data_IF_740570045497
#
_entry.id   IF_740570045497
#
_cell.length_a   1.000
_cell.length_b   1.000
_cell.length_c   1.000
_cell.angle_alpha   90.00
_cell.angle_beta   90.00
_cell.angle_gamma   90.00
#
_symmetry.space_group_name_H-M   'P 1'
#
loop_
_entity.id
_entity.type
_entity.pdbx_description
1 polymer ?
#
# COMPACT_ATOMS: atom_id res chain seq x y z
N UNK A 1 20.83 6.87 -28.76
CA UNK A 1 21.71 6.06 -29.34
C UNK A 1 22.60 5.56 -27.69
N UNK A 2 22.53 4.13 -27.66
CA UNK A 2 22.83 3.45 -26.78
C UNK A 2 24.11 3.58 -26.93
N UNK A 3 25.12 3.66 -25.89
CA UNK A 3 25.90 3.85 -25.31
C UNK A 3 27.35 2.88 -25.78
N UNK A 4 27.92 2.98 -26.43
CA UNK A 4 28.92 2.04 -26.69
C UNK A 4 29.06 1.14 -26.08
N UNK A 5 29.09 1.09 -24.73
CA UNK A 5 29.61 0.26 -23.65
C UNK A 5 28.62 -1.07 -23.38
N UNK A 6 26.83 -0.60 -24.05
CA UNK A 6 26.24 -1.40 -23.71
C UNK A 6 25.69 -2.13 -25.02
N UNK A 7 26.03 -2.68 -25.69
CA UNK A 7 26.00 -2.67 -27.28
C UNK A 7 26.42 -4.25 -26.88
N UNK A 8 26.01 -5.18 -27.56
CA UNK A 8 26.39 -6.83 -27.69
C UNK A 8 27.26 -6.84 -28.44
N UNK A 9 27.20 -6.13 -29.75
CA UNK A 9 28.86 -6.32 -30.53
C UNK A 9 29.31 -5.80 -29.98
N UNK A 10 29.76 -4.76 -29.22
CA UNK A 10 30.92 -4.21 -28.29
C UNK A 10 31.88 -5.19 -27.46
N UNK A 11 30.48 -5.95 -26.67
CA UNK A 11 31.05 -7.24 -25.81
C UNK A 11 31.81 -8.10 -26.56
N UNK A 12 30.82 -9.05 -27.89
CA UNK A 12 31.49 -9.82 -28.35
C UNK A 12 33.01 -9.52 -28.88
N UNK A 13 33.17 -8.33 -28.93
CA UNK A 13 34.80 -7.82 -29.60
C UNK A 13 35.20 -8.30 -28.52
N UNK A 14 35.31 -7.64 -27.18
CA UNK A 14 36.26 -7.30 -26.14
C UNK A 14 36.28 -9.24 -25.13
N UNK A 15 35.33 -9.62 -25.50
CA UNK A 15 35.33 -11.03 -24.63
C UNK A 15 35.85 -12.12 -25.85
N UNK A 16 36.03 -11.87 -27.08
CA UNK A 16 36.36 -12.83 -28.29
C UNK A 16 38.05 -12.97 -27.82
N UNK A 17 37.87 -14.52 -27.87
CA UNK A 17 39.29 -15.24 -26.53
C UNK A 17 39.22 -15.17 -25.76
N UNK A 18 38.43 -14.82 -24.92
CA UNK A 18 38.70 -15.07 -23.37
C UNK A 18 37.65 -16.02 -23.25
N UNK A 19 38.32 -16.71 -22.35
CA UNK A 19 37.45 -17.68 -22.00
C UNK A 19 35.94 -17.88 -20.88
N UNK A 20 35.07 -16.97 -21.09
CA UNK A 20 34.70 -15.85 -20.16
C UNK A 20 33.23 -16.83 -20.22
N UNK A 21 32.14 -16.67 -19.00
CA UNK A 21 31.07 -17.19 -19.26
C UNK A 21 30.29 -16.01 -19.39
N UNK A 22 29.79 -15.28 -20.97
CA UNK A 22 29.32 -14.21 -20.20
C UNK A 22 27.89 -14.72 -21.14
N UNK A 23 27.13 -15.39 -21.44
CA UNK A 23 26.24 -16.15 -22.14
C UNK A 23 24.87 -14.77 -21.59
N UNK A 24 24.74 -15.07 -20.01
CA UNK A 24 23.97 -14.19 -19.76
C UNK A 24 23.97 -12.75 -19.92
N UNK A 25 24.77 -12.18 -19.89
CA UNK A 25 25.27 -10.33 -20.06
C UNK A 25 25.13 -10.12 -21.50
N UNK A 26 25.65 -11.24 -22.22
CA UNK A 26 25.12 -11.17 -23.80
C UNK A 26 23.60 -11.13 -24.03
N UNK A 27 22.35 -11.76 -23.29
CA UNK A 27 21.33 -11.72 -23.14
C UNK A 27 20.44 -10.62 -23.05
N UNK A 28 21.29 -10.04 -21.48
CA UNK A 28 20.78 -8.88 -20.82
C UNK A 28 21.17 -7.35 -21.86
N UNK A 29 22.44 -7.53 -22.74
CA UNK A 29 21.97 -6.70 -23.49
C UNK A 29 21.28 -6.84 -25.10
N UNK A 30 21.30 -7.92 -25.17
CA UNK A 30 20.36 -7.89 -26.37
C UNK A 30 18.81 -7.33 -25.91
N UNK A 31 17.98 -7.74 -24.69
CA UNK A 31 17.21 -7.25 -24.32
C UNK A 31 17.16 -5.59 -24.04
N UNK A 32 18.33 -5.25 -23.73
CA UNK A 32 18.38 -3.49 -23.82
C UNK A 32 18.25 -3.15 -25.37
N UNK A 33 18.95 -3.58 -26.00
CA UNK A 33 19.24 -3.27 -27.68
C UNK A 33 17.25 -3.07 -27.65
N UNK A 34 16.73 -4.27 -27.34
CA UNK A 34 15.33 -4.33 -28.11
C UNK A 34 14.16 -3.83 -26.99
N UNK A 35 14.43 -3.40 -25.98
CA UNK A 35 13.27 -2.88 -25.44
C UNK A 35 12.94 -1.09 -25.74
N UNK A 36 11.48 -1.11 -25.77
CA UNK A 36 10.78 0.00 -26.42
C UNK A 36 10.11 0.77 -25.44
N UNK A 37 10.74 2.13 -25.06
CA UNK A 37 10.53 2.53 -24.57
C UNK A 37 11.11 2.73 -23.23
N UNK A 38 10.93 3.92 -22.00
CA UNK A 38 11.64 4.52 -20.87
C UNK A 38 11.31 3.26 -19.86
N UNK A 39 10.72 2.34 -19.60
CA UNK A 39 10.12 1.88 -17.95
C UNK A 39 11.09 -0.25 -18.65
N UNK A 40 10.70 -0.10 -19.99
CA UNK A 40 11.29 -1.30 -20.26
C UNK A 40 12.81 -1.40 -20.68
N UNK A 41 13.59 0.08 -21.06
CA UNK A 41 14.78 -0.01 -20.54
C UNK A 41 15.31 0.09 -19.27
N UNK A 42 14.78 0.58 -18.04
CA UNK A 42 14.87 0.74 -16.93
C UNK A 42 14.94 -0.72 -16.55
N UNK A 43 14.39 -1.75 -16.53
CA UNK A 43 14.09 -3.49 -16.40
C UNK A 43 15.45 -4.26 -16.92
N UNK A 44 15.71 -3.82 -18.38
CA UNK A 44 16.67 -4.11 -18.89
C UNK A 44 17.95 -3.54 -18.52
N UNK A 45 18.04 -2.38 -17.88
CA UNK A 45 19.54 -2.27 -18.15
C UNK A 45 20.13 -2.67 -16.11
N UNK A 46 18.66 -3.00 -15.47
CA UNK A 46 18.94 -3.48 -13.88
C UNK A 46 19.69 -4.62 -14.01
N UNK A 47 19.14 -5.87 -15.44
CA UNK A 47 19.24 -6.65 -15.53
C UNK A 47 21.16 -7.16 -16.33
N UNK A 48 21.42 -5.50 -16.83
CA UNK A 48 22.51 -5.71 -17.60
C UNK A 48 23.81 -5.61 -16.37
N UNK A 49 23.07 -4.25 -15.31
CA UNK A 49 24.25 -4.11 -13.89
C UNK A 49 23.63 -5.88 -13.43
N UNK A 50 23.04 -6.43 -13.17
CA UNK A 50 23.23 -7.83 -12.43
C UNK A 50 24.06 -8.88 -12.99
N UNK A 51 23.78 -8.81 -14.34
CA UNK A 51 24.91 -10.03 -15.01
C UNK A 51 26.47 -9.12 -14.92
N UNK A 52 26.91 -7.96 -14.87
CA UNK A 52 28.21 -7.74 -14.99
C UNK A 52 28.70 -7.57 -13.58
N UNK A 53 27.83 -8.10 -12.89
CA UNK A 53 28.15 -7.58 -10.99
C UNK A 53 28.48 -9.07 -10.88
N UNK A 54 27.67 -10.22 -11.35
CA UNK A 54 28.11 -11.52 -11.57
C UNK A 54 28.95 -12.05 -12.00
N UNK A 55 29.38 -11.48 -13.53
CA UNK A 55 30.76 -11.51 -13.73
C UNK A 55 32.07 -11.26 -13.15
N UNK A 56 31.88 -9.83 -12.61
CA UNK A 56 33.30 -9.51 -12.14
C UNK A 56 33.21 -10.29 -11.08
N UNK A 57 32.55 -11.14 -10.56
CA UNK A 57 32.70 -12.20 -9.30
C UNK A 57 33.91 -13.83 -9.89
N UNK A 58 33.56 -13.62 -11.00
CA UNK A 58 34.23 -14.69 -11.78
C UNK A 58 35.64 -14.33 -12.53
N UNK A 59 35.73 -12.96 -12.80
CA UNK A 59 37.09 -12.76 -13.57
C UNK A 59 37.71 -11.74 -12.48
N UNK A 60 37.92 -11.83 -11.26
CA UNK A 60 38.67 -11.36 -10.33
C UNK A 60 40.22 -11.55 -10.56
N UNK A 61 40.86 -10.34 -10.68
CA UNK A 61 42.53 -9.91 -10.82
C UNK A 61 42.53 -9.53 -12.39
N UNK A 62 41.76 -9.57 -13.37
CA UNK A 62 42.14 -8.95 -14.71
C UNK A 62 41.34 -7.56 -14.38
N UNK A 63 42.63 -7.25 -14.83
CA UNK A 63 42.61 -5.35 -14.90
C UNK A 63 41.78 -4.92 -15.67
N UNK A 64 41.94 -5.39 -17.25
CA UNK A 64 41.21 -5.04 -18.37
C UNK A 64 39.94 -4.93 -18.31
N UNK A 65 39.09 -6.69 -18.00
CA UNK A 65 37.87 -7.02 -17.26
C UNK A 65 36.90 -6.09 -16.96
N UNK A 66 37.99 -6.02 -15.09
CA UNK A 66 37.60 -4.87 -14.55
C UNK A 66 37.58 -3.54 -15.00
N UNK A 67 38.15 -2.89 -15.82
CA UNK A 67 38.11 -1.70 -16.06
C UNK A 67 37.18 -1.23 -17.70
N UNK A 68 36.42 -3.18 -18.24
CA UNK A 68 35.49 -2.64 -18.54
C UNK A 68 34.43 -2.75 -18.33
N UNK A 69 34.20 -3.70 -17.26
CA UNK A 69 32.89 -4.05 -16.42
C UNK A 69 32.61 -2.21 -15.76
N UNK A 70 33.41 -1.50 -14.98
CA UNK A 70 33.39 -0.39 -14.45
C UNK A 70 32.83 0.94 -15.94
N UNK A 71 33.02 0.41 -17.02
CA UNK A 71 32.91 1.37 -18.10
C UNK A 71 31.66 1.07 -18.57
N UNK A 72 31.09 -0.23 -18.82
CA UNK A 72 29.75 -0.91 -18.58
C UNK A 72 28.29 0.04 -17.22
N UNK A 73 29.22 0.14 -15.85
CA UNK A 73 28.28 -0.02 -14.83
C UNK A 73 28.09 1.72 -14.95
N UNK A 74 29.25 2.38 -15.45
CA UNK A 74 28.69 4.04 -15.74
C UNK A 74 28.26 4.57 -16.99
N UNK A 75 28.06 3.39 -17.74
CA UNK A 75 27.33 3.37 -19.03
C UNK A 75 25.46 3.16 -18.65
N UNK A 76 25.67 1.92 -18.04
CA UNK A 76 24.08 1.94 -17.09
C UNK A 76 23.71 3.21 -16.30
N UNK A 77 24.51 3.34 -15.61
CA UNK A 77 24.28 4.97 -14.36
C UNK A 77 24.02 6.13 -15.55
N UNK A 78 24.02 6.31 -16.38
CA UNK A 78 23.57 7.29 -17.72
C UNK A 78 22.72 7.06 -18.18
N UNK A 79 22.78 5.86 -18.90
CA UNK A 79 21.54 5.58 -19.52
C UNK A 79 19.93 5.23 -19.12
N UNK A 80 19.69 5.26 -17.50
CA UNK A 80 19.31 4.97 -16.47
C UNK A 80 18.68 6.18 -16.15
N UNK A 81 19.64 7.20 -16.10
CA UNK A 81 19.20 8.80 -15.69
C UNK A 81 18.25 9.31 -17.14
N UNK A 82 18.66 9.07 -18.41
CA UNK A 82 18.45 9.38 -19.64
C UNK A 82 16.66 8.60 -19.70
N UNK A 83 16.42 7.40 -19.17
CA UNK A 83 15.42 6.55 -19.23
C UNK A 83 14.56 7.11 -18.06
N UNK A 84 15.01 7.17 -16.96
CA UNK A 84 14.35 7.91 -16.09
C UNK A 84 13.78 9.57 -16.07
N UNK A 85 14.29 10.09 -16.72
CA UNK A 85 13.75 11.61 -17.04
C UNK A 85 12.91 11.79 -18.14
N UNK A 86 12.85 10.28 -19.52
CA UNK A 86 12.49 10.15 -20.40
C UNK A 86 11.02 9.61 -19.61
N UNK A 87 10.69 8.58 -18.85
CA UNK A 87 9.61 8.15 -18.04
C UNK A 87 8.71 9.46 -17.44
N UNK A 88 10.08 10.16 -16.75
CA UNK A 88 8.59 11.56 -16.33
C UNK A 88 8.28 12.10 -17.30
N UNK A 89 9.16 12.59 -18.11
CA UNK A 89 8.45 13.33 -19.49
C UNK A 89 7.13 12.79 -19.92
N UNK A 90 7.14 11.41 -20.31
CA UNK A 90 6.53 10.41 -20.60
C UNK A 90 4.96 10.45 -20.02
N UNK A 91 5.29 9.95 -18.70
CA UNK A 91 4.39 10.40 -17.64
C UNK A 91 3.32 11.56 -17.36
N UNK A 92 4.14 12.96 -17.72
CA UNK A 92 4.15 14.10 -17.86
C UNK A 92 3.00 14.13 -19.46
N UNK A 93 3.44 13.65 -20.29
CA UNK A 93 2.79 13.82 -21.97
C UNK A 93 1.55 12.85 -21.90
N UNK A 94 1.58 12.16 -21.16
CA UNK A 94 0.65 10.82 -21.03
C UNK A 94 -0.76 11.50 -20.22
N UNK A 95 -0.53 11.95 -18.60
CA UNK A 95 -1.33 12.85 -18.04
C UNK A 95 -1.54 14.35 -18.49
N UNK A 96 -0.92 14.60 -19.64
CA UNK A 96 -1.93 15.81 -20.68
C UNK A 96 -2.63 15.39 -21.79
N UNK A 97 -1.94 14.28 -22.43
CA UNK A 97 -3.21 13.98 -23.64
C UNK A 97 -4.44 12.89 -23.12
N UNK A 98 -4.50 12.59 -21.88
CA UNK A 98 -5.51 11.88 -20.75
C UNK A 98 -6.62 12.76 -20.28
N UNK A 99 -6.11 14.13 -20.17
CA UNK A 99 -6.67 15.29 -19.45
C UNK A 99 -7.27 15.68 -20.66
N UNK A 100 -7.36 15.84 -21.94
CA UNK A 100 -7.97 15.99 -23.08
C UNK A 100 -9.77 15.83 -23.13
N UNK A 101 -10.19 14.51 -22.50
CA UNK A 101 -11.38 13.74 -22.58
C UNK A 101 -12.93 14.65 -21.99
N UNK A 102 -13.55 14.98 -22.50
CA UNK A 102 -14.64 15.58 -21.79
C UNK A 102 -15.63 14.83 -20.68
N UNK A 103 -14.96 13.81 -20.36
CA UNK A 103 -15.04 12.54 -19.11
C UNK A 103 -14.18 13.49 -18.16
N UNK A 104 -13.41 14.56 -18.25
CA UNK A 104 -12.54 14.85 -17.38
C UNK A 104 -13.30 15.48 -16.27
N UNK A 105 -14.64 16.53 -17.37
CA UNK A 105 -15.51 17.84 -16.41
C UNK A 105 -17.00 16.77 -15.79
N UNK A 106 -16.81 15.53 -16.09
CA UNK A 106 -17.86 15.08 -15.47
C UNK A 106 -17.00 13.69 -14.76
N UNK A 107 -16.87 12.43 -14.88
CA UNK A 107 -16.60 11.15 -14.48
C UNK A 107 -15.07 11.74 -13.82
N UNK A 108 -14.22 11.48 -14.24
CA UNK A 108 -13.06 11.85 -13.75
C UNK A 108 -12.94 13.00 -12.40
N UNK A 109 -13.70 14.24 -12.61
CA UNK A 109 -13.97 15.08 -11.51
C UNK A 109 -14.18 14.67 -9.93
N UNK A 110 -14.86 13.13 -10.36
CA UNK A 110 -15.58 12.65 -8.68
C UNK A 110 -14.33 12.14 -7.55
N UNK A 111 -12.88 11.43 -7.97
CA UNK A 111 -11.73 10.94 -7.53
C UNK A 111 -11.33 12.50 -7.21
N UNK A 112 -11.30 13.68 -7.35
CA UNK A 112 -10.72 14.80 -7.39
C UNK A 112 -11.47 15.58 -6.19
N UNK A 113 -12.50 15.46 -6.28
CA UNK A 113 -13.51 16.01 -5.43
C UNK A 113 -13.19 15.15 -3.81
N UNK A 114 -13.17 14.11 -4.44
CA UNK A 114 -12.96 13.05 -2.98
C UNK A 114 -11.50 13.31 -2.43
N UNK A 115 -10.76 13.83 -3.04
CA UNK A 115 -9.10 13.68 -2.48
C UNK A 115 -9.35 15.45 -2.00
N UNK A 116 -10.33 16.25 -2.47
CA UNK A 116 -10.50 17.67 -2.15
C UNK A 116 -10.88 17.33 -0.32
N UNK A 117 -11.67 16.68 -0.67
CA UNK A 117 -12.62 16.41 0.50
C UNK A 117 -11.56 15.35 2.12
N UNK A 118 -10.72 14.86 1.70
CA UNK A 118 -9.51 14.06 2.02
C UNK A 118 -8.42 15.32 2.52
N UNK A 119 -8.46 16.33 2.21
CA UNK A 119 -7.62 17.66 2.70
C UNK A 119 -6.82 18.08 1.74
N UNK A 120 -6.54 17.00 0.32
CA UNK A 120 -5.24 18.00 -0.56
C UNK A 120 -6.21 19.10 -1.49
N UNK A 121 -5.06 20.22 -1.47
CA UNK A 121 -5.32 20.79 -2.04
C UNK A 121 -5.39 20.55 -3.95
N UNK A 122 -5.94 21.22 -4.21
CA UNK A 122 -6.34 21.49 -5.67
C UNK A 122 -6.31 22.66 -7.09
N UNK A 123 -5.78 22.20 -7.98
CA UNK A 123 -6.08 23.74 -8.90
C UNK A 123 -7.25 23.52 -9.66
N UNK A 124 -8.00 24.92 -9.46
CA UNK A 124 -9.25 25.72 -10.15
C UNK A 124 -9.11 26.33 -11.16
N UNK A 125 -10.32 25.53 -12.08
CA UNK A 125 -10.86 26.64 -13.50
C UNK A 125 -12.11 26.62 -13.84
N UNK A 126 -12.38 27.84 -13.52
CA UNK A 126 -14.22 28.50 -13.48
C UNK A 126 -14.19 28.71 -14.94
N UNK A 127 -14.91 28.76 -16.05
CA UNK A 127 -15.80 29.10 -16.68
C UNK A 127 -16.98 30.02 -16.20
N UNK A 128 -17.44 31.10 -16.76
CA UNK A 128 -18.51 31.62 -16.31
C UNK A 128 -19.30 32.21 -17.93
N UNK A 129 -20.13 31.64 -17.82
CA UNK A 129 -21.07 32.21 -19.04
C UNK A 129 -22.34 32.14 -18.72
N UNK A 130 -22.84 33.91 -18.34
CA UNK A 130 -24.33 34.27 -18.12
C UNK A 130 -24.78 33.65 -16.65
N UNK A 131 -25.97 32.55 -16.42
CA UNK A 131 -26.61 32.00 -15.58
C UNK A 131 -25.44 30.28 -15.37
N UNK A 132 -24.64 29.92 -16.19
CA UNK A 132 -24.15 28.67 -16.39
C UNK A 132 -22.85 29.01 -15.96
N UNK A 133 -22.22 28.01 -15.41
CA UNK A 133 -20.45 27.96 -14.73
C UNK A 133 -19.87 26.22 -15.34
N UNK A 134 -18.67 26.15 -15.62
CA UNK A 134 -18.45 24.71 -15.78
C UNK A 134 -16.86 24.87 -14.70
N UNK A 135 -16.76 23.77 -14.09
CA UNK A 135 -15.63 23.55 -13.06
C UNK A 135 -14.78 22.58 -13.62
N UNK A 136 -13.20 22.84 -13.82
CA UNK A 136 -12.09 21.62 -13.90
C UNK A 136 -11.36 21.41 -12.54
N UNK A 137 -10.84 20.76 -11.77
CA UNK A 137 -9.74 20.60 -10.93
C UNK A 137 -8.89 19.86 -11.36
N UNK A 138 -7.71 20.56 -11.61
CA UNK A 138 -6.54 19.36 -11.36
C UNK A 138 -5.00 19.35 -10.56
N UNK A 139 -4.36 18.47 -10.31
CA UNK A 139 -2.94 17.97 -9.04
C UNK A 139 -2.30 19.19 -9.47
N UNK A 140 -2.47 19.82 -10.77
CA UNK A 140 -1.23 20.41 -10.96
C UNK A 140 -1.76 21.79 -11.62
N UNK A 141 -1.07 22.98 -11.98
CA UNK A 141 -1.03 23.78 -12.79
C UNK A 141 -2.07 23.87 -13.88
N UNK A 142 -3.50 24.47 -14.14
CA UNK A 142 -3.94 24.27 -15.24
C UNK A 142 -3.15 25.18 -16.50
N UNK A 143 -3.27 24.76 -17.42
CA UNK A 143 -2.83 25.91 -18.40
C UNK A 143 -3.98 26.28 -19.47
N UNK A 144 -3.42 27.34 -19.97
CA UNK A 144 -4.63 27.91 -20.31
C UNK A 144 -5.25 27.50 -22.04
N UNK A 145 -4.52 26.42 -22.23
CA UNK A 145 -5.02 26.12 -23.19
C UNK A 145 -6.63 25.01 -23.00
N UNK A 146 -7.09 25.07 -21.34
CA UNK A 146 -7.95 23.90 -21.25
C UNK A 146 -9.41 25.06 -21.67
N UNK A 147 -8.82 26.28 -21.25
CA UNK A 147 -10.00 27.29 -21.46
C UNK A 147 -11.14 26.97 -22.56
N UNK A 148 -10.63 26.33 -23.79
CA UNK A 148 -11.01 26.15 -24.81
C UNK A 148 -12.21 24.89 -24.55
N UNK A 149 -12.08 23.57 -24.15
CA UNK A 149 -13.04 23.07 -23.72
C UNK A 149 -13.94 23.33 -22.62
N UNK A 150 -13.71 24.07 -21.58
CA UNK A 150 -14.82 25.07 -20.65
C UNK A 150 -15.52 25.69 -21.18
N UNK A 151 -14.93 25.63 -22.26
CA UNK A 151 -16.18 27.07 -23.59
C UNK A 151 -16.85 25.89 -24.03
N UNK A 152 -16.28 25.20 -25.02
CA UNK A 152 -16.80 24.28 -25.64
C UNK A 152 -17.83 23.28 -24.89
N UNK A 153 -17.72 22.99 -23.79
CA UNK A 153 -18.41 22.57 -22.59
C UNK A 153 -20.09 23.47 -22.05
N UNK A 154 -19.56 24.77 -22.19
CA UNK A 154 -20.71 25.67 -22.10
C UNK A 154 -21.30 25.87 -23.13
N UNK A 155 -21.38 25.88 -24.52
CA UNK A 155 -22.44 26.00 -25.61
C UNK A 155 -22.46 26.88 -25.62
N UNK A 156 -22.13 28.12 -24.78
CA UNK A 156 -23.06 29.35 -24.89
C UNK A 156 -22.00 30.38 -24.21
N UNK A 157 -21.89 31.74 -25.20
CA UNK A 157 -21.49 33.00 -25.69
C UNK A 157 -19.43 32.72 -25.21
N UNK A 158 -19.18 34.34 -24.89
CA UNK A 158 -17.88 34.30 -24.63
C UNK A 158 -17.93 34.18 -22.79
N UNK A 159 -17.11 32.87 -22.50
CA UNK A 159 -17.09 32.53 -21.20
C UNK A 159 -15.72 33.55 -20.28
N UNK A 160 -16.18 34.45 -18.94
CA UNK A 160 -15.21 34.70 -18.41
C UNK A 160 -14.31 33.30 -17.74
N UNK A 161 -12.89 33.77 -17.29
CA UNK A 161 -12.80 32.64 -16.82
C UNK A 161 -11.83 33.49 -15.15
N UNK A 162 -11.95 32.28 -14.29
CA UNK A 162 -11.14 32.41 -13.29
C UNK A 162 -10.65 31.21 -12.27
N UNK A 163 -9.24 31.30 -12.37
CA UNK A 163 -8.09 30.24 -11.75
C UNK A 163 -7.91 30.63 -10.44
N UNK A 164 -8.03 29.50 -9.75
CA UNK A 164 -8.14 29.48 -7.84
C UNK A 164 -7.89 28.18 -7.96
N UNK A 165 -7.54 28.11 -6.12
CA UNK A 165 -7.52 26.80 -5.52
C UNK A 165 -8.68 26.01 -4.91
N UNK A 166 -9.05 25.10 -5.21
CA UNK A 166 -9.56 24.19 -4.38
C UNK A 166 -9.43 23.19 -3.20
N UNK A 167 -10.19 23.53 -2.14
CA UNK A 167 -9.61 23.30 -0.66
C UNK A 167 -10.92 22.67 0.04
N UNK A 168 -10.91 21.71 1.42
CA UNK A 168 -11.78 21.43 1.88
C UNK A 168 -11.85 22.23 3.30
N UNK A 169 -12.64 23.20 3.88
CA UNK A 169 -12.65 24.01 4.82
C UNK A 169 -14.09 24.14 5.61
N UNK A 170 -14.19 24.44 6.51
CA UNK A 170 -15.81 24.11 7.13
C UNK A 170 -16.52 23.36 6.18
N UNK A 171 -16.64 21.85 6.65
CA UNK A 171 -17.32 21.12 5.98
C UNK A 171 -18.14 21.29 4.51
N UNK A 172 -17.39 22.83 3.48
CA UNK A 172 -17.38 22.74 2.17
C UNK A 172 -16.47 22.45 1.07
N UNK A 173 -17.03 22.51 0.09
CA UNK A 173 -15.46 22.34 -1.23
C UNK A 173 -15.56 23.87 -1.17
N UNK A 174 -14.20 24.71 -1.24
CA UNK A 174 -14.09 25.14 -0.79
C UNK A 174 -13.18 26.20 -2.11
N UNK A 175 -13.67 27.08 -2.81
CA UNK A 175 -12.81 27.55 -4.11
C UNK A 175 -12.30 29.34 -4.08
N UNK A 176 -11.24 29.30 -3.51
CA UNK A 176 -10.45 30.38 -3.88
C UNK A 176 -9.70 31.03 -4.96
N UNK A 177 -10.03 32.28 -4.95
CA UNK A 177 -10.19 32.59 -6.33
C UNK A 177 -9.10 34.45 -6.06
N UNK A 178 -8.70 34.98 -6.98
CA UNK A 178 -8.59 36.33 -7.12
C UNK A 178 -9.24 37.48 -7.06
N UNK A 179 -10.66 36.39 -8.03
CA UNK A 179 -11.57 37.62 -8.03
C UNK A 179 -12.96 37.55 -6.85
N UNK A 180 -13.55 38.41 -7.55
CA UNK A 180 -14.71 38.77 -5.86
C UNK A 180 -15.49 37.80 -5.79
N UNK A 181 -16.01 37.17 -4.74
CA UNK A 181 -16.75 35.66 -4.58
C UNK A 181 -18.37 36.02 -4.75
N UNK A 182 -18.96 37.35 -4.52
CA UNK A 182 -20.18 37.41 -4.32
C UNK A 182 -20.97 36.64 -5.81
N UNK A 183 -21.53 35.81 -5.31
CA UNK A 183 -22.83 35.29 -6.20
C UNK A 183 -22.04 33.88 -7.28
N UNK A 184 -20.98 33.46 -6.95
CA UNK A 184 -20.08 32.16 -7.37
C UNK A 184 -20.34 31.01 -6.71
N UNK A 185 -20.59 30.97 -5.79
CA UNK A 185 -21.05 29.93 -4.91
C UNK A 185 -22.32 29.04 -5.48
N UNK A 186 -23.24 29.54 -5.74
CA UNK A 186 -24.44 29.06 -6.21
C UNK A 186 -24.50 28.66 -7.53
N UNK A 187 -23.46 29.38 -8.44
CA UNK A 187 -23.11 29.05 -9.93
C UNK A 187 -22.33 27.50 -9.73
N UNK A 188 -21.67 27.52 -8.88
CA UNK A 188 -20.49 26.75 -8.58
C UNK A 188 -20.88 25.09 -8.27
N UNK A 189 -21.93 25.50 -7.26
CA UNK A 189 -22.72 24.30 -6.91
C UNK A 189 -23.69 23.74 -8.31
N UNK A 190 -24.51 24.69 -8.64
CA UNK A 190 -25.04 24.20 -9.53
C UNK A 190 -24.46 23.38 -11.01
N UNK A 191 -23.14 24.17 -10.88
CA UNK A 191 -22.09 23.35 -12.04
C UNK A 191 -21.83 21.98 -11.64
N UNK A 192 -21.25 22.04 -10.72
CA UNK A 192 -20.73 20.78 -9.93
C UNK A 192 -21.96 19.40 -9.86
N UNK A 193 -23.31 19.89 -9.66
CA UNK A 193 -23.98 19.05 -9.54
C UNK A 193 -24.69 18.70 -10.96
N UNK A 194 -24.42 19.60 -12.30
CA UNK A 194 -24.45 19.26 -13.19
C UNK A 194 -23.82 18.05 -13.91
N UNK A 195 -22.33 18.76 -13.90
CA UNK A 195 -21.24 17.77 -14.20
C UNK A 195 -20.63 16.48 -13.52
N UNK A 196 -21.02 16.29 -12.30
CA UNK A 196 -20.97 15.32 -11.35
C UNK A 196 -22.17 14.20 -10.82
N UNK A 197 -23.06 15.01 -10.84
CA UNK A 197 -24.61 14.65 -10.12
C UNK A 197 -24.34 14.06 -8.56
N UNK A 198 -23.28 15.03 -8.16
CA UNK A 198 -23.25 15.33 -6.65
C UNK A 198 -23.96 16.56 -6.01
N UNK A 199 -24.19 16.26 -4.84
CA UNK A 199 -24.73 17.43 -4.31
C UNK A 199 -23.45 17.98 -3.24
N UNK A 200 -22.74 18.68 -3.67
CA UNK A 200 -21.98 19.02 -2.72
C UNK A 200 -22.26 20.66 -2.08
N UNK A 201 -21.67 21.27 -0.49
CA UNK A 201 -21.95 22.40 -0.58
C UNK A 201 -20.40 23.31 -0.63
N UNK A 202 -20.87 24.18 -1.18
CA UNK A 202 -19.68 24.72 -2.13
C UNK A 202 -19.80 26.36 -1.07
N UNK A 203 -18.22 26.84 -0.94
CA UNK A 203 -17.88 28.07 -0.24
C UNK A 203 -17.07 28.85 -1.36
N UNK A 204 -17.09 29.86 -1.87
CA UNK A 204 -16.28 30.67 -2.29
C UNK A 204 -15.45 32.05 -1.61
N UNK A 205 -14.34 31.97 -1.87
CA UNK A 205 -13.35 33.11 -0.95
C UNK A 205 -12.72 33.52 -1.73
N UNK A 206 -12.83 35.12 -1.98
CA UNK A 206 -11.74 36.03 -2.50
C UNK A 206 -10.74 36.03 -1.57
N UNK A 207 -10.13 37.34 -2.78
CA UNK A 207 -8.26 37.95 -2.22
C UNK A 207 -8.82 38.44 -0.58
N UNK A 208 -9.73 38.76 -0.15
CA UNK A 208 -10.00 39.16 1.07
C UNK A 208 -10.07 37.94 2.06
N UNK A 209 -9.72 37.49 3.11
CA UNK A 209 -10.25 36.68 3.96
C UNK A 209 -11.74 36.54 4.44
N UNK A 210 -12.41 37.87 4.74
CA UNK A 210 -13.79 37.99 4.77
C UNK A 210 -14.49 38.30 3.46
N UNK A 211 -14.10 38.64 2.41
CA UNK A 211 -15.16 38.25 1.34
C UNK A 211 -15.42 36.81 0.75
N UNK A 212 -16.56 36.40 1.52
CA UNK A 212 -16.58 35.14 1.69
C UNK A 212 -17.88 34.92 1.16
N UNK A 213 -18.22 34.23 -0.22
CA UNK A 213 -19.67 33.91 -0.50
C UNK A 213 -20.14 32.12 -0.28
N UNK A 214 -20.68 32.21 1.04
CA UNK A 214 -21.51 30.97 1.23
C UNK A 214 -22.65 31.03 1.01
N UNK A 215 -23.06 30.12 0.14
CA UNK A 215 -24.54 29.57 -0.49
C UNK A 215 -25.40 29.48 0.86
N UNK A 216 -25.87 30.03 2.04
CA UNK A 216 -26.56 30.18 3.01
C UNK A 216 -28.06 29.55 2.33
N UNK A 217 -27.83 27.85 3.01
CA UNK A 217 -29.36 27.43 2.78
C UNK A 217 -30.16 27.52 4.57
N UNK A 218 -30.52 29.08 4.14
CA UNK A 218 -31.80 28.99 5.18
C UNK A 218 -33.03 29.57 4.20
N UNK A 219 -33.62 28.46 4.28
CA UNK A 219 -35.38 27.94 3.63
C UNK A 219 -35.44 26.91 4.13
N UNK A 220 -36.46 27.15 5.10
CA UNK A 220 -37.66 25.97 5.68
C UNK A 220 -38.30 25.17 4.40
N UNK A 221 -38.37 23.77 4.60
CA UNK A 221 -39.14 23.67 3.83
C UNK A 221 -40.36 22.46 4.91
N UNK A 222 -41.49 23.00 5.30
CA UNK A 222 -42.56 22.46 6.19
C UNK A 222 -42.86 20.94 5.04
N UNK A 223 -42.96 20.31 5.71
CA UNK A 223 -44.06 18.99 4.83
C UNK A 223 -44.23 18.57 4.25
N UNK A 224 -44.08 17.57 3.57
CA UNK A 224 -44.50 16.28 2.70
C UNK A 224 -43.19 15.03 2.95
N UNK A 225 -43.98 14.12 3.95
CA UNK A 225 -43.37 13.11 3.97
C UNK A 225 -44.24 12.13 2.58
N UNK A 226 -43.09 11.57 1.95
CA UNK A 226 -42.67 10.85 0.72
C UNK A 226 -42.10 9.82 1.30
N UNK A 227 -42.57 8.61 2.00
CA UNK A 227 -41.59 7.43 1.67
C UNK A 227 -41.83 6.76 0.50
N UNK A 228 -40.20 7.13 0.61
CA UNK A 228 -39.65 6.69 -0.67
C UNK A 228 -38.85 5.05 0.25
N UNK A 229 -39.68 4.11 -0.02
CA UNK A 229 -39.12 2.80 0.25
C UNK A 229 -37.76 2.71 -0.71
N UNK A 230 -36.63 2.36 -0.47
CA UNK A 230 -35.60 2.24 -0.54
C UNK A 230 -35.77 1.12 -0.65
N UNK A 231 -36.00 0.02 -1.23
CA UNK A 231 -35.95 -1.33 -2.19
C UNK A 231 -34.19 -1.19 -2.12
N UNK A 232 -33.32 -1.89 -1.34
CA UNK A 232 -32.07 -2.37 -1.20
C UNK A 232 -32.07 -3.43 -2.03
N UNK A 233 -31.36 -2.91 -3.94
CA UNK A 233 -31.30 -3.98 -4.45
C UNK A 233 -29.39 -4.36 -4.14
N UNK A 234 -29.74 -5.67 -3.24
CA UNK A 234 -28.78 -6.25 -3.02
C UNK A 234 -27.98 -7.07 -4.73
N UNK A 235 -27.35 -6.25 -4.90
CA UNK A 235 -27.15 -6.66 -6.23
C UNK A 235 -25.96 -8.01 -5.37
N UNK A 236 -26.75 -9.38 -5.43
CA UNK A 236 -26.16 -10.54 -5.49
C UNK A 236 -25.47 -10.39 -6.58
N UNK A 237 -24.03 -10.43 -7.09
CA UNK A 237 -23.11 -10.41 -7.78
C UNK A 237 -22.65 -11.65 -7.43
N UNK A 238 -22.91 -12.55 -8.73
CA UNK A 238 -23.00 -14.20 -8.41
C UNK A 238 -21.30 -14.78 -7.87
N UNK A 239 -21.24 -15.64 -6.52
CA UNK A 239 -19.93 -15.70 -6.19
C UNK A 239 -18.60 -15.90 -7.08
N UNK A 240 -17.85 -15.12 -7.02
CA UNK A 240 -16.37 -15.60 -8.33
C UNK A 240 -15.99 -16.75 -7.69
N UNK A 241 -15.74 -16.88 -8.78
CA UNK A 241 -15.30 -18.38 -9.01
C UNK A 241 -14.74 -18.96 -7.87
N UNK A 242 -13.73 -18.14 -7.51
CA UNK A 242 -12.25 -18.08 -6.77
C UNK A 242 -12.54 -18.30 -5.18
N UNK A 243 -13.81 -17.47 -4.98
CA UNK A 243 -14.45 -17.90 -3.46
C UNK A 243 -14.89 -19.46 -3.48
N UNK A 244 -15.95 -19.63 -4.16
CA UNK A 244 -16.63 -20.90 -4.36
C UNK A 244 -15.41 -21.87 -4.19
N UNK A 245 -14.11 -21.90 -5.15
CA UNK A 245 -13.17 -22.58 -4.53
C UNK A 245 -11.99 -22.68 -3.27
N UNK A 246 -12.21 -21.60 -2.94
CA UNK A 246 -12.01 -21.69 -1.49
C UNK A 246 -12.60 -21.99 -0.14
N UNK A 247 -14.14 -21.78 -0.74
CA UNK A 247 -14.77 -22.26 0.58
C UNK A 247 -15.00 -24.27 -0.06
N UNK A 248 -14.83 -24.45 -1.03
CA UNK A 248 -14.96 -26.03 -0.64
C UNK A 248 -13.58 -26.70 -0.55
N UNK A 249 -12.66 -26.26 -0.50
CA UNK A 249 -11.46 -26.56 0.03
C UNK A 249 -11.07 -26.59 1.17
N UNK A 250 -11.49 -25.07 2.08
CA UNK A 250 -11.59 -25.10 3.21
C UNK A 250 -12.61 -26.18 3.68
N UNK A 251 -13.46 -27.14 3.45
CA UNK A 251 -14.62 -27.71 4.03
C UNK A 251 -13.57 -28.79 4.14
N UNK A 252 -12.89 -29.08 2.87
CA UNK A 252 -12.08 -30.36 2.86
C UNK A 252 -11.17 -30.22 3.50
N UNK A 253 -10.13 -29.45 3.60
CA UNK A 253 -9.07 -29.36 4.63
C UNK A 253 -9.50 -29.47 6.57
N UNK A 254 -10.81 -28.69 6.82
CA UNK A 254 -11.29 -28.91 8.02
C UNK A 254 -11.71 -29.94 8.59
N UNK A 255 -12.20 -30.73 7.38
CA UNK A 255 -12.73 -32.21 7.86
C UNK A 255 -11.81 -32.90 7.95
N UNK A 256 -10.30 -33.21 6.97
CA UNK A 256 -9.05 -33.80 7.48
C UNK A 256 -8.43 -33.77 8.85
N UNK A 257 -8.78 -32.10 9.04
CA UNK A 257 -7.92 -32.17 10.65
C UNK A 257 -8.46 -32.60 11.93
N UNK A 258 -9.72 -33.07 11.39
CA UNK A 258 -10.27 -33.47 12.72
C UNK A 258 -9.71 -34.67 13.02
N UNK A 259 -9.24 -35.70 12.33
CA UNK A 259 -8.44 -36.97 12.77
C UNK A 259 -6.90 -37.21 12.81
N UNK A 260 -6.27 -35.53 12.70
CA UNK A 260 -4.92 -35.26 12.63
C UNK A 260 -4.21 -35.37 13.62
N UNK A 261 -3.42 -35.78 13.91
CA UNK A 261 -2.49 -35.93 15.81
C UNK A 261 -1.78 -34.00 15.80
N UNK A 262 -1.58 -33.22 14.69
CA UNK A 262 -1.06 -32.13 14.64
C UNK A 262 -2.08 -30.86 14.56
N UNK A 263 -3.60 -31.46 14.88
CA UNK A 263 -4.70 -30.63 14.68
C UNK A 263 -4.40 -29.33 15.20
N UNK A 264 -4.08 -28.50 16.57
CA UNK A 264 -3.43 -27.21 17.12
C UNK A 264 -2.47 -26.67 16.07
N UNK A 265 -1.76 -27.39 15.27
CA UNK A 265 -0.46 -25.95 14.41
C UNK A 265 -0.94 -26.22 13.14
N UNK A 266 -1.81 -27.46 12.55
CA UNK A 266 -2.39 -26.75 11.30
C UNK A 266 -3.97 -25.63 11.68
N UNK A 267 -4.58 -25.74 12.58
CA UNK A 267 -5.66 -24.53 12.86
C UNK A 267 -5.09 -23.55 12.57
N UNK A 268 -4.02 -22.92 12.95
CA UNK A 268 -3.57 -21.75 12.79
C UNK A 268 -3.26 -21.49 11.45
N UNK A 269 -2.91 -22.20 10.47
CA UNK A 269 -2.25 -21.82 8.82
C UNK A 269 -4.09 -21.67 8.31
N UNK A 270 -5.25 -22.48 9.30
CA UNK A 270 -6.44 -22.43 8.67
C UNK A 270 -7.03 -21.18 8.63
N UNK A 271 -6.52 -20.75 9.89
CA UNK A 271 -7.06 -19.34 10.56
C UNK A 271 -6.30 -18.12 9.67
N UNK A 272 -5.22 -18.76 9.46
CA UNK A 272 -4.01 -17.61 8.28
C UNK A 272 -5.10 -17.00 7.02
N UNK A 273 -5.67 -18.84 6.59
CA UNK A 273 -6.53 -18.32 4.97
C UNK A 273 -7.63 -18.03 4.88
N UNK A 274 -8.38 -18.38 6.63
CA UNK A 274 -9.32 -17.73 6.91
C UNK A 274 -9.43 -15.93 6.87
N UNK A 275 -8.44 -15.58 7.76
CA UNK A 275 -8.46 -13.98 7.64
C UNK A 275 -8.02 -13.55 6.09
N UNK A 276 -6.88 -14.28 5.53
CA UNK A 276 -6.81 -13.54 3.90
C UNK A 276 -8.28 -13.57 3.31
N UNK A 277 -8.73 -14.81 2.85
CA UNK A 277 -10.20 -14.73 2.37
C UNK A 277 -11.34 -13.90 2.81
N UNK A 278 -11.11 -13.10 3.97
CA UNK A 278 -11.52 -12.31 4.87
C UNK A 278 -11.40 -10.97 4.24
N UNK A 279 -10.41 -10.50 3.88
CA UNK A 279 -9.55 -9.61 3.44
C UNK A 279 -9.85 -9.32 1.51
N UNK A 280 -10.60 -10.74 0.71
CA UNK A 280 -11.09 -10.62 -0.63
C UNK A 280 -9.49 -11.39 -1.09
N UNK A 281 -8.68 -11.59 -0.02
CA UNK A 281 -7.40 -12.32 -0.66
C UNK A 281 -7.23 -13.94 -1.27
N UNK A 282 -8.37 -14.47 -2.11
CA UNK A 282 -8.05 -15.65 -2.53
C UNK A 282 -7.19 -16.27 -2.54
N UNK A 283 -6.34 -15.73 -3.80
CA UNK A 283 -5.54 -16.64 -4.35
C UNK A 283 -4.42 -16.73 -3.27
N UNK A 284 -4.07 -15.90 -2.28
CA UNK A 284 -3.59 -16.21 -1.31
C UNK A 284 -3.91 -17.49 0.33
N UNK A 285 -5.44 -16.90 0.45
CA UNK A 285 -5.65 -17.88 0.50
C UNK A 285 -5.90 -19.46 0.39
N UNK A 286 -6.29 -19.92 -0.63
CA UNK A 286 -5.59 -21.06 -1.52
C UNK A 286 -4.33 -21.29 -1.47
N UNK A 287 -3.69 -20.68 -1.39
CA UNK A 287 -1.76 -20.68 -1.12
C UNK A 287 -1.86 -21.67 0.04
N UNK A 288 -2.40 -20.76 1.00
CA UNK A 288 -2.07 -21.26 2.79
C UNK A 288 -2.73 -22.48 2.93
N UNK A 289 -4.18 -22.93 2.06
CA UNK A 289 -4.92 -24.01 2.42
C UNK A 289 -4.01 -25.39 1.53
N UNK A 290 -3.47 -25.17 0.71
CA UNK A 290 -2.39 -26.14 -0.52
C UNK A 290 -1.11 -26.31 0.52
N UNK A 291 -0.55 -25.37 1.52
CA UNK A 291 0.18 -25.45 2.82
C UNK A 291 -0.35 -27.09 4.02
N UNK A 292 -1.33 -26.66 3.79
CA UNK A 292 -2.03 -27.16 4.79
C UNK A 292 -2.34 -28.62 4.39
N UNK A 293 -2.82 -28.87 3.26
CA UNK A 293 -3.66 -30.14 2.45
C UNK A 293 -1.42 -30.89 2.10
N UNK A 294 -0.51 -30.30 2.07
CA UNK A 294 1.09 -30.57 1.81
C UNK A 294 1.79 -31.24 3.22
N UNK A 295 1.23 -30.64 4.61
CA UNK A 295 1.67 -30.83 5.70
C UNK A 295 0.98 -32.28 6.15
N UNK A 296 -0.51 -32.68 5.88
CA UNK A 296 -1.67 -33.56 6.00
C UNK A 296 -1.01 -34.37 5.08
N UNK A 297 -0.61 -34.56 4.00
CA UNK A 297 -0.25 -35.80 3.11
C UNK A 297 0.89 -36.10 3.30
N UNK A 298 2.14 -35.08 4.23
CA UNK A 298 3.50 -35.49 4.31
C UNK A 298 2.96 -36.77 5.58
N UNK A 299 2.20 -36.93 6.39
CA UNK A 299 2.41 -37.40 7.42
C UNK A 299 1.73 -38.85 7.27
N UNK A 300 0.95 -38.75 6.27
CA UNK A 300 0.55 -40.00 5.91
C UNK A 300 1.21 -41.20 4.89
N UNK A 301 2.77 -40.92 4.57
CA UNK A 301 3.60 -41.65 3.95
C UNK A 301 4.13 -42.93 5.19
N UNK A 302 4.16 -43.86 4.81
CA UNK A 302 4.00 -45.09 5.92
C UNK A 302 5.69 -45.53 6.20
N UNK A 303 6.04 -44.59 7.59
CA UNK A 303 7.41 -45.17 7.97
C UNK A 303 7.60 -46.45 7.83
N UNK A 304 9.15 -46.83 7.31
CA UNK A 304 9.72 -48.14 7.28
C UNK A 304 9.86 -48.60 8.39
N UNK A 305 9.36 -49.33 8.95
CA UNK A 305 9.58 -50.41 10.35
C UNK A 305 10.81 -50.66 10.34
N UNK A 306 11.41 -49.85 11.36
CA UNK A 306 13.20 -50.08 11.58
C UNK A 306 12.92 -50.59 13.25
N UNK A 307 13.36 -51.78 13.23
CA UNK A 307 13.83 -52.67 14.82
C UNK A 307 14.21 -52.26 15.70
N UNK A 308 14.23 -51.72 17.28
CA UNK A 308 15.40 -51.27 17.86
C UNK A 308 16.18 -52.38 18.64
N UNK A 309 17.50 -52.80 18.38
CA UNK A 309 18.19 -54.07 19.37
C UNK A 309 19.32 -52.94 19.03
N UNK A 310 20.02 -52.76 20.44
CA UNK A 310 20.92 -53.36 21.09
C UNK A 310 21.63 -51.48 21.44
N UNK A 311 22.10 -51.92 23.09
CA UNK A 311 22.97 -50.47 23.84
C UNK A 311 24.32 -51.36 22.52
N UNK A 312 24.97 -50.15 23.11
CA UNK A 312 26.17 -49.98 23.88
C UNK A 312 26.48 -48.62 24.32
N UNK A 313 26.79 -48.43 25.66
CA UNK A 313 27.78 -47.45 25.97
C UNK A 313 28.73 -46.03 25.39
N UNK A 314 28.61 -45.16 25.73
CA UNK A 314 29.93 -44.40 25.46
C UNK A 314 28.99 -42.67 25.62
N UNK A 315 30.53 -42.28 26.79
CA UNK A 315 30.74 -40.91 27.08
C UNK A 315 30.24 -40.18 26.69
N UNK A 316 29.32 -39.04 27.45
CA UNK A 316 28.96 -37.27 27.73
C UNK A 316 29.86 -36.51 26.67
N UNK A 317 29.97 -36.27 25.77
CA UNK A 317 30.32 -35.12 24.95
C UNK A 317 29.18 -34.42 24.53
N UNK A 318 28.77 -33.12 24.88
CA UNK A 318 27.60 -32.27 24.80
C UNK A 318 27.53 -31.67 23.60
N UNK A 319 27.01 -32.64 22.78
CA UNK A 319 26.96 -32.62 21.16
C UNK A 319 25.28 -31.36 20.86
N UNK A 320 25.62 -29.86 20.77
CA UNK A 320 24.89 -29.01 20.56
C UNK A 320 23.53 -29.05 19.48
N UNK A 321 22.72 -28.76 20.05
CA UNK A 321 21.44 -29.36 19.22
C UNK A 321 20.93 -27.77 18.55
N UNK A 322 21.94 -27.83 17.51
CA UNK A 322 21.58 -26.28 16.55
C UNK A 322 21.09 -26.55 15.40
N UNK A 323 19.99 -27.47 15.19
CA UNK A 323 18.63 -27.71 14.15
C UNK A 323 17.76 -26.85 14.03
N UNK A 324 17.19 -27.46 15.17
CA UNK A 324 15.67 -27.54 15.78
C UNK A 324 15.15 -26.03 16.38
N UNK A 325 16.01 -25.27 16.71
CA UNK A 325 16.01 -23.74 16.94
C UNK A 325 15.37 -22.53 15.96
N UNK A 326 16.43 -22.79 14.71
CA UNK A 326 16.19 -22.29 13.52
C UNK A 326 15.30 -22.05 12.77
N UNK A 327 14.20 -23.43 12.82
CA UNK A 327 12.59 -23.76 12.40
C UNK A 327 11.64 -22.65 13.18
N UNK A 328 12.15 -23.21 14.40
CA UNK A 328 11.36 -21.94 15.69
C UNK A 328 11.17 -20.49 15.48
N UNK A 329 12.43 -20.27 15.16
CA UNK A 329 13.03 -18.83 14.96
C UNK A 329 12.17 -18.28 13.70
N UNK A 330 12.45 -18.57 12.56
CA UNK A 330 11.67 -18.41 11.24
C UNK A 330 10.26 -18.78 11.45
N UNK A 331 9.81 -19.30 12.21
CA UNK A 331 7.88 -19.43 12.55
C UNK A 331 7.49 -18.03 13.40
N UNK A 332 8.81 -17.88 14.31
CA UNK A 332 8.59 -16.91 15.31
C UNK A 332 8.61 -15.79 14.83
N UNK A 333 9.79 -15.86 13.99
CA UNK A 333 9.96 -14.18 12.74
C UNK A 333 8.38 -14.44 11.96
N UNK A 334 7.68 -15.03 11.29
CA UNK A 334 6.80 -14.63 11.01
C UNK A 334 5.99 -14.25 11.31
N UNK A 335 5.29 -14.89 12.95
CA UNK A 335 4.60 -14.64 13.61
C UNK A 335 4.31 -13.68 14.21
N UNK A 336 5.87 -12.71 14.57
CA UNK A 336 5.56 -11.32 14.70
C UNK A 336 5.32 -10.54 13.62
N UNK A 337 5.94 -10.53 12.26
CA UNK A 337 5.33 -9.58 11.36
C UNK A 337 4.04 -9.88 11.23
N UNK A 338 3.45 -10.92 10.97
CA UNK A 338 1.80 -11.40 10.87
C UNK A 338 1.03 -10.52 12.17
N UNK A 339 1.30 -10.54 13.22
CA UNK A 339 1.11 -9.56 14.40
C UNK A 339 1.11 -8.14 13.98
N UNK A 340 2.11 -7.55 14.22
CA UNK A 340 2.83 -6.36 13.73
C UNK A 340 1.39 -5.84 12.81
N UNK A 341 1.79 -6.48 11.29
CA UNK A 341 0.80 -5.91 10.59
C UNK A 341 -0.91 -5.67 10.78
N UNK A 342 -1.43 -6.99 11.53
CA UNK A 342 -2.49 -6.96 11.93
C UNK A 342 -2.92 -5.72 13.05
N UNK A 343 -1.75 -5.55 14.06
CA UNK A 343 -2.48 -4.46 14.67
C UNK A 343 -2.21 -3.26 14.24
N UNK A 344 -1.57 -2.99 13.01
CA UNK A 344 -1.43 -2.06 12.34
C UNK A 344 -2.98 -1.76 11.40
N UNK A 345 -3.44 -2.84 11.02
CA UNK A 345 -4.77 -2.88 10.04
C UNK A 345 -6.08 -2.68 11.14
N UNK A 346 -5.63 -3.31 12.65
CA UNK A 346 -7.27 -3.41 13.18
C UNK A 346 -6.83 -1.85 14.19
N UNK A 347 -5.92 -1.19 13.97
CA UNK A 347 -5.78 0.29 14.57
C UNK A 347 -6.23 0.87 13.38
N UNK A 348 -5.67 1.09 12.47
CA UNK A 348 -6.62 1.95 11.44
C UNK A 348 -7.88 2.02 11.31
N UNK A 349 -8.34 0.62 11.15
CA UNK A 349 -10.02 0.49 11.40
C UNK A 349 -10.32 1.17 12.60
N UNK A 350 -10.08 1.12 13.72
CA UNK A 350 -10.87 1.88 15.10
C UNK A 350 -10.29 3.07 14.87
N UNK A 351 -9.39 3.70 14.17
CA UNK A 351 -9.13 5.35 14.01
C UNK A 351 -10.61 5.66 12.68
N UNK A 352 -10.74 4.82 12.01
CA UNK A 352 -11.78 5.11 10.96
C UNK A 352 -13.31 5.06 11.25
N UNK A 353 -13.41 3.77 12.38
CA UNK A 353 -14.48 3.69 12.70
C UNK A 353 -15.32 4.98 13.90
N UNK A 354 -13.74 5.51 14.62
CA UNK A 354 -14.22 6.70 15.96
C UNK A 354 -14.31 7.52 14.91
N UNK A 355 -12.90 8.19 13.65
CA UNK A 355 -14.05 9.27 13.14
C UNK A 355 -15.57 9.51 12.60
N UNK A 356 -15.93 7.82 12.18
CA UNK A 356 -17.47 8.10 11.28
C UNK A 356 -18.37 8.00 12.32
N UNK A 357 -18.07 7.97 13.72
CA UNK A 357 -18.68 7.81 14.71
C UNK A 357 -18.78 8.98 15.46
N UNK A 358 -17.86 10.30 15.08
CA UNK A 358 -17.22 11.80 15.82
C UNK A 358 -18.49 12.25 14.34
N UNK A 359 -18.21 12.14 13.31
CA UNK A 359 -18.78 13.00 12.01
C UNK A 359 -20.67 12.44 12.12
N UNK A 360 -20.98 11.11 12.58
CA UNK A 360 -22.19 10.90 12.63
C UNK A 360 -23.04 12.26 13.78
N UNK A 361 -22.37 11.81 14.96
CA UNK A 361 -22.91 12.65 16.22
C UNK A 361 -22.92 13.89 15.82
N UNK A 362 -21.76 14.69 15.39
CA UNK A 362 -21.37 16.19 15.42
C UNK A 362 -22.50 16.71 13.91
N UNK A 363 -22.74 15.44 13.04
CA UNK A 363 -24.27 15.98 12.09
C UNK A 363 -25.53 15.43 12.82
N UNK A 364 -25.78 15.04 13.71
CA UNK A 364 -26.83 15.19 14.48
C UNK A 364 -26.99 16.55 15.58
N UNK A 365 -28.55 17.02 14.92
CA UNK A 365 -28.88 18.31 15.25
C UNK A 365 -29.53 18.33 16.46
N UNK A 366 -29.59 17.09 16.98
CA UNK A 366 -30.03 16.94 18.82
C UNK A 366 -29.21 16.47 19.71
N UNK A 367 -28.03 16.42 18.89
CA UNK A 367 -26.66 16.21 20.23
C UNK A 367 -26.24 17.31 20.52
N UNK A 368 -26.47 17.57 21.88
CA UNK A 368 -26.51 18.82 22.97
C UNK A 368 -24.40 19.59 22.62
N UNK A 369 -24.33 18.28 22.09
CA UNK A 369 -22.45 18.35 22.25
C UNK A 369 -21.99 18.64 20.65
N UNK A 370 -20.95 18.69 20.43
CA UNK A 370 -20.07 18.22 19.45
C UNK A 370 -18.66 17.92 19.80
N UNK A 371 -17.88 17.29 19.26
CA UNK A 371 -16.44 16.37 19.21
C UNK A 371 -15.41 17.21 18.61
N UNK A 372 -14.64 18.02 19.19
CA UNK A 372 -13.37 18.61 18.05
C UNK A 372 -13.02 17.46 17.36
N UNK A 373 -12.71 17.44 15.82
CA UNK A 373 -12.33 16.38 14.94
C UNK A 373 -11.06 17.07 14.71
N UNK A 374 -10.41 17.80 15.36
CA UNK A 374 -8.75 18.27 14.99
C UNK A 374 -7.99 17.29 16.02
N UNK A 375 -8.85 17.53 17.39
CA UNK A 375 -8.45 16.58 18.25
C UNK A 375 -8.39 15.06 18.24
N UNK A 376 -8.83 14.11 17.65
CA UNK A 376 -9.32 13.44 17.18
C UNK A 376 -8.22 12.73 16.17
N UNK A 377 -7.82 13.74 15.02
CA UNK A 377 -6.87 13.60 14.42
C UNK A 377 -5.31 13.58 14.94
N UNK A 378 -5.33 14.22 15.77
CA UNK A 378 -4.19 14.33 16.69
C UNK A 378 -4.05 12.88 17.22
N UNK A 379 -4.84 12.60 17.76
CA UNK A 379 -4.78 11.37 18.71
C UNK A 379 -4.29 10.01 17.49
N UNK A 380 -5.28 10.29 16.57
CA UNK A 380 -4.76 8.96 15.29
C UNK A 380 -3.46 9.25 15.17
N UNK A 381 -3.00 10.28 14.78
CA UNK A 381 -0.99 10.69 14.85
C UNK A 381 -0.62 9.95 15.62
N UNK A 382 -0.70 10.46 16.93
CA UNK A 382 -0.22 9.59 18.17
C UNK A 382 0.26 7.86 17.74
N UNK A 383 -1.24 7.43 18.09
CA UNK A 383 -1.73 6.32 17.17
C UNK A 383 -0.78 5.72 15.81
N UNK A 384 -0.57 6.50 14.98
CA UNK A 384 0.49 6.06 14.50
C UNK A 384 1.80 6.35 14.64
N UNK A 385 2.21 6.98 15.70
CA UNK A 385 3.59 7.34 15.81
C UNK A 385 3.77 6.11 16.86
N UNK A 386 3.07 5.15 17.70
CA UNK A 386 3.44 4.93 18.67
C UNK A 386 3.82 2.95 17.80
N UNK A 387 3.26 2.93 16.56
CA UNK A 387 4.16 1.86 15.82
C UNK A 387 4.99 2.07 14.84
N UNK A 388 5.63 3.69 14.54
CA UNK A 388 6.44 3.74 14.03
C UNK A 388 7.59 3.35 14.97
N UNK A 389 7.67 3.35 16.30
CA UNK A 389 8.72 3.13 17.30
C UNK A 389 8.82 1.06 17.19
N UNK A 390 7.55 0.74 16.99
CA UNK A 390 7.13 -1.05 16.89
C UNK A 390 8.11 -0.71 15.26
N UNK A 391 9.09 -0.66 14.74
CA UNK A 391 9.48 -0.88 14.03
C UNK A 391 10.19 -2.13 13.27
N UNK A 392 11.07 -1.81 12.26
CA UNK A 392 11.39 -3.53 11.84
C UNK A 392 12.66 -3.94 11.77
N UNK A 393 13.35 -3.34 13.66
CA UNK A 393 14.47 -3.55 14.25
C UNK A 393 14.42 -5.17 14.39
N UNK A 394 13.52 -5.14 15.28
CA UNK A 394 13.37 -6.81 16.04
C UNK A 394 13.64 -8.08 14.73
N UNK A 395 12.69 -7.58 13.19
CA UNK A 395 12.60 -8.09 11.75
C UNK A 395 13.73 -8.26 11.84
N UNK A 396 14.36 -7.13 11.62
CA UNK A 396 15.91 -6.71 11.02
C UNK A 396 17.17 -7.98 11.77
N UNK A 397 16.67 -7.69 12.96
CA UNK A 397 17.65 -9.28 14.12
C UNK A 397 17.57 -9.94 14.39
N UNK A 398 16.47 -10.53 13.83
CA UNK A 398 15.62 -12.01 13.72
C UNK A 398 16.43 -12.69 12.47
N UNK A 399 16.39 -12.05 11.26
CA UNK A 399 16.92 -12.09 9.80
C UNK A 399 18.36 -11.90 9.89
N UNK A 400 18.79 -11.03 10.53
CA UNK A 400 20.30 -11.40 10.86
C UNK A 400 20.81 -12.96 11.72
N UNK A 401 20.10 -12.85 12.56
CA UNK A 401 20.19 -13.85 13.69
C UNK A 401 19.93 -15.36 12.64
N UNK A 402 18.69 -15.25 11.60
CA UNK A 402 18.50 -16.74 10.68
C UNK A 402 19.53 -17.30 9.54
N UNK A 403 20.17 -15.45 9.31
CA UNK A 403 21.25 -15.99 8.06
C UNK A 403 22.63 -15.96 8.82
N UNK A 404 22.61 -15.30 10.05
CA UNK A 404 24.05 -16.04 10.40
C UNK A 404 25.05 -17.16 10.88
N UNK A 405 26.12 -17.26 10.72
CA UNK A 405 26.63 -18.75 11.41
C UNK A 405 26.85 -18.79 12.38
N UNK A 406 27.16 -20.86 13.08
CA UNK A 406 26.75 -20.48 14.35
C UNK A 406 27.74 -19.86 15.48
N UNK A 407 29.20 -19.38 14.95
CA UNK A 407 29.49 -18.30 15.94
C UNK A 407 28.99 -16.99 15.99
N UNK A 408 28.38 -16.30 15.22
CA UNK A 408 27.47 -14.72 15.05
C UNK A 408 26.55 -14.64 15.18
N UNK A 409 25.43 -16.02 15.33
CA UNK A 409 24.38 -16.04 15.75
C UNK A 409 23.75 -15.61 17.22
N UNK A 410 25.00 -15.93 18.22
CA UNK A 410 24.63 -16.01 19.39
C UNK A 410 24.35 -14.20 20.01
N UNK A 411 25.30 -13.88 18.89
CA UNK A 411 25.53 -12.56 19.29
C UNK A 411 23.97 -11.65 18.59
N UNK A 412 23.65 -11.74 17.39
CA UNK A 412 22.33 -11.52 17.15
C UNK A 412 21.36 -12.11 17.63
N UNK A 413 21.07 -12.98 18.41
CA UNK A 413 19.85 -13.51 19.17
C UNK A 413 19.88 -12.28 20.05
N UNK A 414 20.90 -11.85 20.75
CA UNK A 414 21.52 -11.34 21.82
C UNK A 414 20.75 -9.48 21.71
N UNK A 415 20.93 -9.08 20.43
CA UNK A 415 20.54 -8.11 19.79
C UNK A 415 19.08 -8.25 19.70
N UNK A 416 18.56 -9.26 19.12
CA UNK A 416 17.08 -9.45 19.44
C UNK A 416 15.95 -9.55 20.28
N UNK A 417 16.69 -10.19 21.37
CA UNK A 417 16.54 -10.24 22.78
C UNK A 417 16.15 -8.85 23.80
N UNK A 418 17.62 -7.89 23.40
CA UNK A 418 17.50 -6.87 24.00
C UNK A 418 16.49 -5.52 22.92
N UNK A 419 16.09 -5.95 21.98
CA UNK A 419 14.96 -5.04 20.99
C UNK A 419 13.55 -5.41 21.51
N UNK A 420 13.54 -6.71 21.72
CA UNK A 420 12.01 -7.20 22.30
C UNK A 420 11.99 -7.14 23.60
N UNK A 421 13.01 -6.78 24.77
CA UNK A 421 13.01 -6.02 25.71
C UNK A 421 12.34 -4.46 26.36
N UNK A 422 13.02 -3.76 24.88
CA UNK A 422 11.93 -2.43 24.53
C UNK A 422 11.14 -2.23 24.37
N UNK A 423 10.63 -3.02 23.10
CA UNK A 423 9.23 -3.30 23.04
C UNK A 423 8.42 -4.08 23.53
N UNK A 424 8.38 -5.07 24.70
CA UNK A 424 7.94 -5.25 25.57
C UNK A 424 7.35 -3.91 26.62
N UNK A 425 8.68 -3.39 27.56
CA UNK A 425 8.84 -2.03 28.10
C UNK A 425 7.93 -0.99 27.44
N UNK A 426 7.75 -0.93 26.16
CA UNK A 426 7.22 0.22 25.65
C UNK A 426 5.83 -0.18 25.68
N UNK A 427 5.30 -1.35 25.22
CA UNK A 427 3.98 -1.84 25.02
C UNK A 427 3.57 -1.68 26.98
N UNK A 428 4.24 -2.36 27.57
CA UNK A 428 3.65 -2.15 29.26
C UNK A 428 3.36 -0.63 29.60
N UNK A 429 4.34 0.03 29.23
CA UNK A 429 4.13 1.48 29.44
C UNK A 429 3.43 2.43 28.54
N UNK A 430 2.71 1.74 27.83
CA UNK A 430 1.71 2.77 26.82
C UNK A 430 0.03 2.35 27.38
N UNK A 431 -0.17 3.36 28.13
CA UNK A 431 -1.69 3.44 28.36
C UNK A 431 -2.58 2.82 27.20
N UNK A 432 -2.06 4.01 25.97
CA UNK A 432 -3.20 4.20 24.70
C UNK A 432 -3.19 2.64 23.78
N UNK A 433 -2.26 1.51 24.32
CA UNK A 433 -2.38 0.21 23.51
C UNK A 433 -3.32 -0.65 24.49
N UNK A 434 -3.54 0.03 25.89
CA UNK A 434 -4.58 -0.71 26.56
C UNK A 434 -5.87 -0.37 26.59
N UNK A 435 -5.84 1.11 26.22
CA UNK A 435 -7.47 1.68 25.60
C UNK A 435 -7.82 1.33 24.03
N UNK A 436 -7.15 1.04 23.35
CA UNK A 436 -7.45 0.60 22.36
C UNK A 436 -7.98 -1.07 22.47
N UNK A 437 -7.47 -1.41 22.88
CA UNK A 437 -7.98 -3.25 22.98
C UNK A 437 -9.14 -3.49 24.37
N UNK A 438 -9.69 -2.17 25.13
CA UNK A 438 -10.90 -2.22 25.91
C UNK A 438 -12.27 -0.83 24.83
N UNK A 439 -11.76 -0.85 23.57
CA UNK A 439 -12.19 0.46 23.17
C UNK A 439 -14.11 -0.13 22.50
N UNK A 440 -15.12 0.81 23.06
CA UNK A 440 -16.41 0.47 22.91
C UNK A 440 -16.63 0.66 21.48
N UNK A 441 -16.08 0.73 20.62
CA UNK A 441 -16.49 0.97 19.03
C UNK A 441 -16.39 -0.10 18.47
N UNK A 442 -14.69 -0.88 18.35
CA UNK A 442 -14.88 -2.43 18.01
C UNK A 442 -13.83 -3.13 18.46
N UNK A 443 -14.17 -4.02 18.56
CA UNK A 443 -13.03 -5.13 19.79
C UNK A 443 -11.83 -5.39 18.95
N UNK A 444 -11.01 -5.04 19.86
CA UNK A 444 -9.71 -5.42 19.07
C UNK A 444 -8.98 -6.15 20.38
N UNK A 445 -7.53 -6.82 19.64
CA UNK A 445 -6.79 -7.78 20.54
C UNK A 445 -4.99 -7.39 20.29
N UNK A 446 -4.93 -5.26 19.69
CA UNK A 446 -3.54 -5.02 19.36
C UNK A 446 -2.59 -5.72 20.67
N UNK A 447 -2.68 -5.57 21.88
CA UNK A 447 -1.73 -5.49 22.71
C UNK A 447 -1.57 -7.27 23.46
N UNK A 448 -2.76 -7.62 23.25
CA UNK A 448 -2.72 -9.05 23.32
C UNK A 448 -1.98 -9.91 22.07
N UNK A 449 -2.45 -9.43 21.43
CA UNK A 449 -1.61 -9.99 19.81
C UNK A 449 -0.21 -9.78 19.83
N UNK A 450 0.05 -8.52 20.10
CA UNK A 450 1.55 -8.42 20.19
C UNK A 450 2.51 -9.04 21.06
N UNK A 451 1.77 -8.79 21.87
CA UNK A 451 2.44 -9.88 23.46
C UNK A 451 2.65 -11.36 23.42
N UNK A 452 1.53 -11.81 22.43
CA UNK A 452 1.49 -13.09 22.33
C UNK A 452 2.96 -13.24 21.15
N UNK A 453 2.55 -12.35 19.87
CA UNK A 453 4.06 -12.47 19.14
C UNK A 453 5.20 -12.29 19.52
N UNK A 454 5.16 -11.55 20.62
CA UNK A 454 7.00 -11.35 22.08
C UNK A 454 6.80 -12.54 22.47
N UNK A 455 5.95 -13.21 23.12
CA UNK A 455 6.52 -14.27 23.64
C UNK A 455 6.67 -15.39 23.18
N UNK A 456 6.53 -15.92 21.76
CA UNK A 456 6.98 -16.66 20.78
C UNK A 456 7.90 -16.51 20.37
N UNK A 457 8.61 -15.33 20.55
CA UNK A 457 9.85 -14.90 20.15
C UNK A 457 10.69 -14.82 20.89
N UNK A 458 10.73 -14.57 22.02
CA UNK A 458 11.54 -14.66 23.55
C UNK A 458 11.60 -15.87 23.59
N UNK A 459 10.50 -17.39 23.01
CA UNK A 459 10.89 -18.44 23.50
C UNK A 459 11.56 -18.94 22.63
N UNK A 460 11.46 -18.79 21.10
CA UNK A 460 12.08 -19.41 19.68
C UNK A 460 14.18 -18.78 20.15
N UNK A 461 14.22 -17.34 20.71
CA UNK A 461 15.50 -16.78 20.83
C UNK A 461 16.25 -17.84 21.95
#
# INVERSE_FOLDING_TARGET
>A
MADKYLTEAEWKKFSKGRDVKDTALLKALAAYEKAKGPSEQLSALAQVEKETDALRKFVKGDKEFGAQLDAMDRAVGREEKVAKAAEKEAESKESEDEEDAPDLLTTKMIPLLRQVKNGQEMQALVALAGPKAAVMLSRRAISPSRRKMLTDYLDDGMPKFAAGICTFEAAAVTFVFQTQAAGMAKKLRAALLEQTALRLKVRVRGPDPQDVDEDGHEEEHEGTEVEVEVEVHEDQAAPSPLRAEYEQRLAATTAALKSHPEAAKLQALIAFAQGKAGAGQFPSALQALEQVDKLLAAQTSPTPTSTPTSTPTSTTTPQAPSGASLVKLQQARLGWEQARKKAQADMAEVARVLRDAVLAHNSDETAEDEYEEGDLQEGVKLLAQVFETLDTRLLDALDAALNAGPEQRPAHQAEAASVLTQYRTFMAASPLLAAIDGNPFRPCTVQRGLDNALAAVAAAL
#
